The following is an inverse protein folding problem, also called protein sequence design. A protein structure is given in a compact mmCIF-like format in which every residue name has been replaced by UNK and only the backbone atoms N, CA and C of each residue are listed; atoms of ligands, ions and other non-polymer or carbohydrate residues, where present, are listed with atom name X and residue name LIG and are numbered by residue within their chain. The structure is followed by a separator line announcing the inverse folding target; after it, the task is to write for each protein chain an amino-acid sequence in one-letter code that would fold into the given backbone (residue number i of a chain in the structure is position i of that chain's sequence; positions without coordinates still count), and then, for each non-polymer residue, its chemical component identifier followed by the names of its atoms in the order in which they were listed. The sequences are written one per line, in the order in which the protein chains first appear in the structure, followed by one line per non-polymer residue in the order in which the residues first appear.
data_IF_488187076492
#
_entry.id   IF_488187076492
#
_cell.length_a   1.000
_cell.length_b   1.000
_cell.length_c   1.000
_cell.angle_alpha   90.00
_cell.angle_beta   90.00
_cell.angle_gamma   90.00
#
_symmetry.space_group_name_H-M   'P 1'
#
loop_
_entity.id
_entity.type
_entity.pdbx_description
1 polymer ?
#
# COMPACT_ATOMS: atom_id res chain seq x y z
N UNK A 1 -20.91 6.45 -9.31
CA UNK A 1 -19.45 6.28 -8.40
C UNK A 1 -18.56 7.09 -7.98
N UNK A 2 -18.10 7.62 -9.22
CA UNK A 2 -16.64 9.07 -8.63
C UNK A 2 -17.54 9.64 -7.96
N UNK A 3 -18.60 10.14 -7.67
CA UNK A 3 -18.93 11.38 -6.50
C UNK A 3 -19.33 10.78 -4.71
N UNK A 4 -18.93 9.73 -4.89
CA UNK A 4 -18.38 9.27 -3.61
C UNK A 4 -17.33 9.47 -2.71
N UNK A 5 -16.15 9.96 -3.70
CA UNK A 5 -15.15 9.52 -3.70
C UNK A 5 -14.19 10.69 -3.83
N UNK A 6 -13.73 11.07 -1.85
CA UNK A 6 -13.18 12.27 -1.71
C UNK A 6 -11.78 12.22 -1.19
N UNK A 7 -11.37 11.86 -0.27
CA UNK A 7 -10.01 11.87 0.94
C UNK A 7 -9.75 10.13 0.55
N UNK A 8 -10.34 9.12 -0.47
CA UNK A 8 -9.74 7.91 -0.90
C UNK A 8 -9.70 8.17 -2.36
N UNK A 9 -8.82 8.80 -3.32
CA UNK A 9 -8.73 8.28 -4.25
C UNK A 9 -7.50 7.36 -5.05
N UNK A 10 -8.05 6.21 -5.27
CA UNK A 10 -7.27 5.05 -5.89
C UNK A 10 -6.46 5.59 -7.17
N UNK A 11 -5.31 5.64 -7.38
CA UNK A 11 -4.21 5.89 -8.47
C UNK A 11 -3.48 4.64 -8.68
N UNK A 12 -2.92 4.56 -9.73
CA UNK A 12 -1.78 3.63 -10.34
C UNK A 12 -0.44 4.67 -9.94
N UNK A 13 0.02 3.53 -9.28
CA UNK A 13 0.91 4.06 -8.36
C UNK A 13 2.30 4.19 -9.94
N UNK A 14 3.16 5.15 -9.78
CA UNK A 14 4.23 5.44 -10.42
C UNK A 14 5.65 5.04 -9.91
N UNK A 15 6.27 6.34 -9.11
CA UNK A 15 6.88 5.79 -8.21
C UNK A 15 6.75 6.79 -7.12
N UNK A 16 7.66 6.94 -5.87
CA UNK A 16 7.53 7.70 -4.38
C UNK A 16 7.64 9.01 -4.97
N UNK A 17 9.03 9.23 -5.60
CA UNK A 17 9.53 10.41 -6.20
C UNK A 17 8.42 11.24 -6.46
N UNK A 18 7.28 10.64 -7.57
CA UNK A 18 6.67 11.58 -8.08
C UNK A 18 5.12 11.89 -7.75
N UNK A 19 4.73 10.77 -6.79
CA UNK A 19 3.51 10.90 -5.56
C UNK A 19 3.85 11.93 -4.65
N UNK A 20 5.10 12.05 -4.07
CA UNK A 20 5.68 12.92 -3.45
C UNK A 20 5.56 14.60 -4.02
N UNK A 21 6.28 14.65 -5.22
CA UNK A 21 6.06 15.94 -6.07
C UNK A 21 4.67 16.40 -6.40
N UNK A 22 3.87 15.45 -6.07
CA UNK A 22 2.44 15.64 -6.64
C UNK A 22 1.65 16.21 -5.25
N UNK A 23 2.29 15.86 -4.37
CA UNK A 23 1.52 16.42 -2.78
C UNK A 23 0.27 16.15 -2.45
N UNK A 24 -0.54 14.88 -3.27
CA UNK A 24 -1.90 14.90 -3.03
C UNK A 24 -2.24 13.82 -2.07
N UNK A 25 -2.67 14.83 -0.96
CA UNK A 25 -2.77 13.45 0.13
C UNK A 25 -4.01 12.80 0.14
N UNK A 26 -4.77 12.99 -0.30
CA UNK A 26 -6.07 12.38 -1.07
C UNK A 26 -6.08 11.01 -2.20
N UNK A 27 -5.11 11.14 -2.63
CA UNK A 27 -4.51 9.98 -3.40
C UNK A 27 -3.78 8.80 -2.67
N UNK A 28 -4.25 7.32 -2.75
CA UNK A 28 -4.14 6.82 -2.58
C UNK A 28 -3.35 5.85 -3.43
N UNK A 29 -2.18 4.56 -3.45
CA UNK A 29 -1.92 3.24 -4.22
C UNK A 29 -2.06 2.24 -3.75
N UNK A 30 -2.94 0.86 -4.02
CA UNK A 30 -2.92 -0.29 -3.78
C UNK A 30 -2.01 -1.23 -4.42
N UNK A 31 -0.75 -2.21 -3.53
CA UNK A 31 0.04 -2.87 -3.92
C UNK A 31 0.03 -4.14 -3.36
N UNK A 32 0.48 -4.94 -3.96
CA UNK A 32 0.83 -6.92 -3.84
C UNK A 32 1.48 -6.80 -2.60
N UNK A 33 1.58 -7.79 -2.19
CA UNK A 33 2.89 -8.19 -0.70
C UNK A 33 4.44 -8.23 -1.48
N UNK A 34 4.44 -8.80 -2.79
CA UNK A 34 5.39 -8.57 -3.45
C UNK A 34 6.27 -7.47 -3.68
N UNK A 35 4.96 -6.44 -4.40
CA UNK A 35 5.66 -5.06 -4.50
C UNK A 35 5.76 -4.04 -3.74
N UNK A 36 4.91 -4.09 -2.49
CA UNK A 36 5.38 -3.48 -1.44
C UNK A 36 6.37 -4.52 -0.46
N UNK A 37 7.38 -5.47 -0.78
CA UNK A 37 8.47 -5.80 0.24
C UNK A 37 9.72 -5.41 -1.21
N UNK A 38 9.17 -5.30 -2.41
CA UNK A 38 10.53 -4.64 -3.23
C UNK A 38 10.79 -3.18 -2.64
N UNK A 39 9.33 -2.38 -2.63
CA UNK A 39 9.76 -0.88 -2.29
C UNK A 39 10.64 -0.78 -0.67
N UNK A 40 9.80 -1.77 0.48
CA UNK A 40 10.54 -1.87 0.92
C UNK A 40 12.25 -2.03 1.35
N UNK A 41 12.56 -3.28 0.50
CA UNK A 41 13.85 -3.45 0.04
C UNK A 41 14.81 -2.73 -0.04
N UNK A 42 14.30 -1.39 -1.13
CA UNK A 42 14.73 -0.71 -2.44
C UNK A 42 14.74 1.16 -1.77
N UNK A 43 13.78 1.04 -0.92
CA UNK A 43 13.41 2.45 -0.94
C UNK A 43 12.61 2.89 0.56
N UNK A 44 13.19 1.92 1.54
CA UNK A 44 12.45 2.12 2.73
C UNK A 44 11.75 3.25 3.33
N UNK A 45 13.06 4.13 3.41
CA UNK A 45 12.94 5.69 3.88
C UNK A 45 11.69 6.69 2.98
N UNK A 46 11.95 6.33 2.01
CA UNK A 46 11.07 6.95 0.68
C UNK A 46 9.49 6.49 0.85
N UNK A 47 9.74 5.36 1.24
CA UNK A 47 8.38 4.60 1.45
C UNK A 47 7.36 4.93 2.95
N UNK A 48 8.29 5.18 3.77
CA UNK A 48 8.09 5.88 5.47
C UNK A 48 7.23 7.16 4.99
N UNK A 49 8.50 8.21 4.19
CA UNK A 49 7.84 9.25 4.10
C UNK A 49 6.45 9.82 3.24
N UNK A 50 6.16 8.79 2.25
CA UNK A 50 4.88 8.51 1.23
C UNK A 50 4.18 7.91 2.53
N UNK A 51 3.67 7.01 3.45
CA UNK A 51 2.90 6.77 3.92
C UNK A 51 2.51 7.97 5.69
N UNK A 52 3.41 8.68 5.45
CA UNK A 52 3.21 9.79 6.41
C UNK A 52 2.44 11.27 6.00
N UNK A 53 1.78 10.77 4.73
CA UNK A 53 1.13 11.88 3.64
C UNK A 53 0.03 11.22 2.82
N UNK A 54 0.16 10.05 2.60
CA UNK A 54 -0.66 8.92 1.64
C UNK A 54 -0.73 7.42 2.37
N UNK A 55 -1.90 6.92 1.75
CA UNK A 55 -2.69 5.97 2.11
C UNK A 55 -1.95 4.66 1.52
N UNK A 56 -1.29 3.91 2.00
CA UNK A 56 -1.12 2.86 1.16
C UNK A 56 -2.05 1.47 1.56
N UNK A 57 -2.36 0.63 0.80
CA UNK A 57 -3.16 -0.25 0.56
C UNK A 57 -2.41 -1.90 0.11
N UNK A 58 -2.04 -2.36 1.21
CA UNK A 58 -0.95 -4.00 1.18
C UNK A 58 -2.32 -5.15 0.73
N UNK A 59 -2.10 -6.28 -0.33
CA UNK A 59 -3.12 -6.75 -0.65
C UNK A 59 -2.39 -8.19 -0.84
N UNK A 60 -2.60 -9.62 -0.46
CA UNK A 60 -2.30 -10.45 -0.55
C UNK A 60 -1.90 -11.32 -2.29
N UNK A 61 -0.73 -11.33 -2.23
CA UNK A 61 -0.88 -11.92 -3.91
C UNK A 61 -1.52 -12.87 -4.78
N UNK A 62 -1.79 -12.83 -5.73
CA UNK A 62 -3.00 -14.00 -6.28
C UNK A 62 -2.16 -15.36 -6.47
N UNK A 63 -1.13 -15.73 -6.17
CA UNK A 63 -0.63 -17.37 -6.02
C UNK A 63 -0.67 -17.81 -4.49
N UNK A 64 -1.23 -17.41 -3.81
CA UNK A 64 -2.20 -17.89 -2.40
C UNK A 64 -3.52 -18.28 -2.52
N UNK A 65 -3.04 -19.47 -3.30
CA UNK A 65 -4.92 -19.72 -3.54
C UNK A 65 -5.28 -20.40 -2.65
N UNK A 66 -4.87 -20.88 -1.71
CA UNK A 66 -5.58 -21.30 -0.40
C UNK A 66 -5.67 -20.48 0.87
N UNK A 67 -5.70 -18.95 0.27
CA UNK A 67 -6.34 -17.51 0.90
C UNK A 67 -5.27 -17.76 2.26
N UNK A 68 -4.08 -18.20 2.14
CA UNK A 68 -2.72 -17.81 3.21
C UNK A 68 -2.42 -16.57 3.25
N UNK A 69 -2.36 -15.82 4.62
CA UNK A 69 -1.93 -14.83 5.06
C UNK A 69 -0.03 -14.36 5.19
N UNK A 70 -0.23 -13.51 4.42
CA UNK A 70 1.18 -12.80 4.89
C UNK A 70 1.34 -12.19 6.14
N UNK A 71 2.67 -12.16 6.42
CA UNK A 71 3.08 -11.57 7.89
C UNK A 71 2.79 -9.71 7.74
N UNK A 72 1.39 -9.25 8.28
CA UNK A 72 1.43 -7.78 8.15
C UNK A 72 2.33 -7.11 9.14
N UNK A 73 3.60 -7.08 9.85
CA UNK A 73 4.27 -6.79 10.87
C UNK A 73 5.26 -6.04 10.13
N UNK A 74 5.85 -6.23 8.78
CA UNK A 74 6.70 -6.04 7.72
C UNK A 74 6.58 -4.40 7.16
N UNK A 75 5.40 -4.13 6.75
CA UNK A 75 4.86 -3.47 5.85
C UNK A 75 4.30 -2.02 6.93
N UNK A 76 3.75 -2.82 8.67
CA UNK A 76 3.63 -1.69 9.59
C UNK A 76 4.90 -0.91 9.98
N UNK A 77 6.12 -1.20 9.97
CA UNK A 77 7.40 -0.76 10.35
C UNK A 77 7.84 0.14 9.19
N UNK A 78 6.87 0.44 8.00
CA UNK A 78 7.15 1.91 7.03
C UNK A 78 5.92 2.30 7.08
N UNK A 79 5.29 1.42 8.05
CA UNK A 79 3.88 3.05 8.10
C UNK A 79 2.70 2.60 7.24
N UNK A 80 2.62 1.72 6.34
CA UNK A 80 1.38 0.95 5.43
C UNK A 80 0.23 0.85 6.71
N UNK A 81 -0.84 1.77 6.65
CA UNK A 81 -2.12 1.98 7.08
C UNK A 81 -2.83 0.75 6.92
N UNK A 82 -3.02 0.08 5.76
CA UNK A 82 -4.66 -0.53 5.10
C UNK A 82 -3.56 -1.53 4.75
N UNK A 83 -3.11 -2.84 5.74
CA UNK A 83 -2.88 -4.17 5.53
C UNK A 83 -3.67 -5.04 5.27
N UNK A 84 -3.95 -5.64 3.84
CA UNK A 84 -5.30 -6.15 4.01
C UNK A 84 -5.03 -7.69 4.41
N UNK A 85 -5.64 -8.65 5.42
CA UNK A 85 -5.63 -10.05 4.84
C UNK A 85 -7.02 -10.69 5.04
N UNK A 86 -6.50 -11.84 5.05
CA UNK A 86 -7.84 -13.36 4.15
C UNK A 86 -8.48 -13.83 5.74
N UNK A 87 -9.59 -12.72 6.04
CA UNK A 87 -10.02 -13.15 7.57
C UNK A 87 -10.81 -14.13 7.83
N UNK A 88 -11.07 -15.13 6.43
CA UNK A 88 -11.25 -16.75 6.41
C UNK A 88 -10.03 -17.81 6.76
N UNK A 89 -9.03 -17.29 7.06
CA UNK A 89 -7.87 -17.79 7.46
C UNK A 89 -6.86 -17.54 8.57
N UNK A 90 -6.89 -18.03 9.68
CA UNK A 90 -6.61 -17.47 11.11
C UNK A 90 -4.65 -17.67 11.39
#
# INVERSE_FOLDING_TARGET
MSDLVHYLVPVSFKSLAKAEQLSKSFEMSSFSEDRALSLIREQAKEFVAYNQRQISRIYPRGTRLESSNYNPYMYWLVGCQMCALNYQTL
#
